data_IF_918611150481
#
_entry.id   IF_918611150481
#
_cell.length_a   1.000
_cell.length_b   1.000
_cell.length_c   1.000
_cell.angle_alpha   90.00
_cell.angle_beta   90.00
_cell.angle_gamma   90.00
#
_symmetry.space_group_name_H-M   'P 1'
#
loop_
_entity.id
_entity.type
_entity.pdbx_description
1 polymer ?
#
# COMPACT_ATOMS: atom_id res chain seq x y z
N UNK A 1 12.27 67.04 -11.37
CA UNK A 1 10.93 67.38 -11.79
C UNK A 1 10.55 66.30 -11.54
N UNK A 2 9.41 65.87 -10.84
CA UNK A 2 7.93 66.61 -10.86
C UNK A 2 7.25 66.26 -12.53
N UNK A 3 6.45 65.23 -12.62
CA UNK A 3 4.77 64.93 -11.98
C UNK A 3 4.26 64.03 -13.29
N UNK A 4 3.80 62.63 -12.53
CA UNK A 4 2.67 62.03 -11.66
C UNK A 4 1.43 62.16 -12.77
N UNK A 5 0.65 61.47 -13.63
CA UNK A 5 -0.70 61.51 -13.76
C UNK A 5 -0.78 60.31 -13.87
N UNK A 6 -2.01 60.26 -12.69
CA UNK A 6 -2.89 59.15 -12.24
C UNK A 6 -3.92 59.09 -13.47
N UNK A 7 -5.46 57.82 -13.61
CA UNK A 7 -6.52 57.84 -13.07
C UNK A 7 -6.75 55.93 -13.65
N UNK A 8 -7.34 55.69 -12.22
CA UNK A 8 -8.42 55.77 -11.35
C UNK A 8 -9.73 54.56 -12.65
N UNK A 9 -9.43 53.30 -11.81
CA UNK A 9 -10.86 52.40 -10.72
C UNK A 9 -11.82 52.46 -11.87
N UNK A 10 -12.56 51.16 -11.81
CA UNK A 10 -13.53 50.65 -11.16
C UNK A 10 -13.58 48.99 -11.73
N UNK A 11 -13.67 48.36 -10.47
CA UNK A 11 -14.29 47.63 -9.53
C UNK A 11 -15.85 46.94 -10.85
N UNK A 12 -16.20 45.94 -10.91
CA UNK A 12 -16.91 44.99 -9.87
C UNK A 12 -16.89 43.33 -10.35
N UNK A 13 -17.06 42.94 -9.21
CA UNK A 13 -17.04 40.71 -9.25
C UNK A 13 -18.40 40.57 -8.82
N UNK A 14 -18.81 39.32 -8.45
CA UNK A 14 -19.08 37.96 -9.89
C UNK A 14 -20.38 37.69 -9.84
N UNK A 15 -20.55 36.54 -10.86
CA UNK A 15 -20.42 35.13 -9.93
C UNK A 15 -20.56 33.99 -11.43
N UNK A 16 -19.69 33.07 -11.27
CA UNK A 16 -20.71 31.34 -11.72
C UNK A 16 -21.31 31.41 -13.20
N UNK A 17 -20.19 30.78 -14.21
CA UNK A 17 -20.96 29.87 -14.80
C UNK A 17 -19.92 28.67 -15.41
N UNK A 18 -20.52 26.91 -15.25
CA UNK A 18 -19.74 26.15 -16.11
C UNK A 18 -18.19 25.43 -15.61
N UNK A 19 -19.37 24.31 -14.92
CA UNK A 19 -18.84 22.61 -15.64
C UNK A 19 -17.60 22.98 -16.73
N UNK A 20 -16.65 21.63 -16.52
CA UNK A 20 -15.79 20.91 -17.20
C UNK A 20 -14.76 19.80 -16.99
N UNK A 21 -14.89 18.70 -17.39
CA UNK A 21 -13.94 17.96 -17.91
C UNK A 21 -12.62 17.84 -17.33
N UNK A 22 -12.39 16.42 -16.34
CA UNK A 22 -11.36 15.96 -15.61
C UNK A 22 -10.27 16.35 -16.87
N UNK A 23 -9.57 16.79 -17.22
CA UNK A 23 -8.29 16.70 -18.16
C UNK A 23 -7.49 16.04 -17.64
N UNK A 24 -6.76 14.99 -18.02
CA UNK A 24 -5.39 14.46 -17.27
C UNK A 24 -4.30 15.26 -18.10
N UNK A 25 -3.76 16.17 -17.47
CA UNK A 25 -2.07 16.64 -18.06
C UNK A 25 -1.59 16.84 -16.74
N UNK A 26 -0.13 15.87 -16.95
CA UNK A 26 1.33 15.97 -16.43
C UNK A 26 1.93 16.96 -16.88
N UNK A 27 2.63 17.71 -16.39
CA UNK A 27 3.14 18.86 -16.44
C UNK A 27 4.71 17.96 -17.44
N UNK A 28 4.83 18.26 -18.88
CA UNK A 28 6.05 18.07 -19.76
C UNK A 28 6.85 19.28 -19.11
N UNK A 29 8.15 18.76 -18.91
CA UNK A 29 9.22 19.62 -19.09
C UNK A 29 10.11 19.95 -20.39
N UNK A 30 9.89 21.11 -20.71
CA UNK A 30 10.11 20.83 -22.77
C UNK A 30 11.40 21.29 -22.21
N UNK A 31 11.96 20.35 -23.22
CA UNK A 31 13.12 20.18 -23.23
C UNK A 31 14.36 21.42 -23.86
N UNK A 32 14.35 22.72 -23.42
CA UNK A 32 14.75 23.76 -24.72
C UNK A 32 15.47 24.77 -23.57
N UNK A 33 16.63 24.02 -22.88
CA UNK A 33 17.93 24.92 -22.75
C UNK A 33 19.05 24.44 -22.39
N UNK A 34 19.63 23.53 -23.34
CA UNK A 34 21.38 23.24 -23.11
C UNK A 34 21.59 23.10 -24.57
N UNK A 35 21.63 24.56 -25.22
CA UNK A 35 22.84 24.79 -26.26
C UNK A 35 23.72 25.80 -25.66
N UNK A 36 24.92 25.31 -25.18
CA UNK A 36 26.24 25.71 -25.17
C UNK A 36 27.30 24.93 -24.56
N UNK A 37 27.88 25.09 -25.77
CA UNK A 37 29.76 24.09 -25.49
C UNK A 37 30.55 22.52 -25.43
N UNK A 38 30.29 22.63 -26.86
CA UNK A 38 31.31 21.72 -27.35
C UNK A 38 32.32 22.56 -28.07
N UNK A 39 33.31 21.93 -27.90
CA UNK A 39 34.86 22.41 -28.06
C UNK A 39 35.61 20.81 -27.33
N UNK A 40 36.40 20.92 -28.01
CA UNK A 40 37.27 19.22 -28.31
C UNK A 40 38.35 19.37 -27.31
N UNK A 41 38.54 17.97 -26.62
CA UNK A 41 40.06 17.34 -26.53
C UNK A 41 40.23 16.48 -25.14
N UNK A 42 39.83 15.19 -25.06
CA UNK A 42 40.67 13.98 -24.58
C UNK A 42 40.71 14.23 -23.32
N UNK A 43 40.70 13.38 -22.11
CA UNK A 43 41.29 12.93 -20.56
C UNK A 43 41.17 13.38 -19.64
N UNK A 44 39.33 13.14 -18.78
CA UNK A 44 39.83 12.76 -17.56
C UNK A 44 38.03 12.75 -17.46
N UNK A 45 37.30 11.35 -17.30
CA UNK A 45 35.80 11.06 -16.52
C UNK A 45 35.97 11.90 -14.77
N UNK A 46 35.31 12.70 -14.79
CA UNK A 46 34.67 13.61 -14.11
C UNK A 46 34.59 12.78 -12.86
N UNK A 47 34.61 12.08 -11.66
CA UNK A 47 33.98 12.10 -10.34
C UNK A 47 33.22 12.86 -10.05
N UNK A 48 31.58 12.62 -10.16
CA UNK A 48 30.70 13.32 -9.46
C UNK A 48 30.57 14.29 -8.58
N UNK A 49 32.07 14.70 -7.57
CA UNK A 49 32.15 15.47 -6.26
C UNK A 49 32.50 16.89 -7.41
N UNK A 50 32.68 16.85 -8.79
CA UNK A 50 33.21 18.25 -9.40
C UNK A 50 32.00 19.02 -9.81
N UNK A 51 30.85 18.41 -9.49
CA UNK A 51 29.43 19.18 -10.16
C UNK A 51 28.65 19.75 -9.24
N UNK A 52 29.43 19.78 -7.74
CA UNK A 52 28.59 20.43 -6.51
C UNK A 52 28.53 21.57 -6.05
N UNK A 53 28.97 22.79 -7.21
CA UNK A 53 29.12 23.92 -6.97
C UNK A 53 28.15 24.72 -7.36
N UNK A 54 26.72 24.90 -7.43
CA UNK A 54 25.90 25.96 -7.53
C UNK A 54 24.67 25.37 -6.87
N UNK A 55 23.90 26.36 -6.24
CA UNK A 55 22.57 26.54 -5.97
C UNK A 55 21.59 26.86 -6.76
N UNK A 56 20.72 25.61 -7.02
CA UNK A 56 19.49 25.49 -7.60
C UNK A 56 18.52 26.31 -6.63
N UNK A 57 18.18 27.62 -6.36
CA UNK A 57 17.38 28.41 -6.35
C UNK A 57 16.12 28.15 -7.25
N UNK A 58 15.22 26.95 -6.94
CA UNK A 58 13.95 27.15 -7.20
C UNK A 58 12.88 25.75 -6.78
N UNK A 59 12.52 26.17 -5.18
CA UNK A 59 11.72 25.06 -4.59
C UNK A 59 10.60 26.10 -4.40
N UNK A 60 9.65 25.89 -5.24
CA UNK A 60 8.33 25.89 -5.15
C UNK A 60 7.69 24.70 -4.75
N UNK A 61 8.42 24.34 -3.45
CA UNK A 61 7.22 23.48 -2.53
C UNK A 61 6.85 25.01 -1.55
N UNK A 62 5.37 25.33 -1.64
CA UNK A 62 4.88 25.85 -0.32
C UNK A 62 4.57 24.34 0.08
N UNK A 63 5.98 24.51 1.83
CA UNK A 63 5.36 24.14 2.86
C UNK A 63 3.98 24.65 3.53
N UNK A 64 3.08 24.12 3.13
CA UNK A 64 1.93 24.64 4.43
C UNK A 64 2.24 24.50 5.43
N UNK A 65 2.52 26.26 5.89
CA UNK A 65 2.72 26.39 7.33
C UNK A 65 1.65 25.50 8.18
N UNK A 66 1.93 25.23 9.56
CA UNK A 66 1.11 25.07 10.21
C UNK A 66 0.07 26.75 10.56
N UNK A 67 -1.05 26.02 10.37
CA UNK A 67 -1.99 27.06 11.31
C UNK A 67 -3.23 26.46 10.59
N UNK A 68 -4.41 26.57 11.55
CA UNK A 68 -5.47 26.26 11.78
C UNK A 68 -5.76 24.36 12.42
N UNK A 69 -5.55 24.37 13.53
CA UNK A 69 -5.86 23.96 14.17
C UNK A 69 -7.77 24.23 14.77
N UNK A 70 -8.70 23.63 13.97
CA UNK A 70 -10.17 24.04 14.48
C UNK A 70 -10.24 23.12 15.79
N UNK A 71 -10.03 24.18 16.91
CA UNK A 71 -10.82 23.57 17.92
C UNK A 71 -12.05 23.76 18.34
N UNK A 72 -12.51 22.42 17.37
CA UNK A 72 -14.00 21.46 18.19
C UNK A 72 -13.27 20.66 19.60
N UNK A 73 -14.15 20.33 20.22
CA UNK A 73 -14.32 19.27 21.34
C UNK A 73 -13.75 18.59 20.69
N UNK A 74 -12.91 17.57 21.52
CA UNK A 74 -12.29 16.12 21.17
C UNK A 74 -12.89 15.99 22.09
N UNK A 75 -14.28 15.32 21.73
CA UNK A 75 -14.53 13.96 22.47
C UNK A 75 -13.36 13.05 22.60
N UNK A 76 -13.12 12.42 23.87
CA UNK A 76 -12.09 11.79 23.98
C UNK A 76 -12.43 10.19 23.13
N UNK A 77 -11.46 10.01 22.04
CA UNK A 77 -11.62 9.08 20.87
C UNK A 77 -10.74 7.95 21.83
N UNK A 78 -11.41 7.14 22.67
CA UNK A 78 -10.68 5.61 22.89
C UNK A 78 -9.73 5.46 21.94
N UNK A 79 -8.46 5.54 22.17
CA UNK A 79 -6.84 5.36 21.23
C UNK A 79 -7.38 3.64 20.77
N UNK A 80 -7.14 4.00 19.52
CA UNK A 80 -6.62 2.39 19.16
C UNK A 80 -5.88 1.19 19.59
N UNK A 81 -6.18 -0.10 19.82
CA UNK A 81 -5.28 -0.96 20.82
C UNK A 81 -4.22 -1.54 20.28
N UNK A 82 -4.30 -1.19 19.02
CA UNK A 82 -3.82 -2.11 17.57
C UNK A 82 -2.85 -0.95 16.53
N UNK A 83 -1.85 -1.50 16.80
CA UNK A 83 -1.13 -0.24 15.58
C UNK A 83 -0.25 -1.51 14.60
N UNK A 84 -0.38 -0.71 13.29
CA UNK A 84 0.28 -1.97 11.83
C UNK A 84 1.79 -1.17 11.90
N UNK A 85 2.42 -2.21 11.86
CA UNK A 85 3.88 -1.97 11.20
C UNK A 85 3.77 -2.45 9.68
N UNK A 86 4.40 -1.36 8.52
CA UNK A 86 4.53 -1.96 7.45
C UNK A 86 5.85 -1.75 7.01
N UNK A 87 6.94 -2.72 6.67
CA UNK A 87 8.11 -2.63 6.54
C UNK A 87 8.25 -3.04 5.04
N UNK A 88 7.54 -3.27 4.22
CA UNK A 88 8.03 -2.94 2.91
C UNK A 88 6.54 -2.70 2.06
N UNK A 89 6.94 -2.78 0.66
CA UNK A 89 5.66 -2.43 -0.61
C UNK A 89 4.76 -3.99 -0.50
N UNK A 90 5.42 -4.95 0.17
CA UNK A 90 4.51 -5.92 -0.44
C UNK A 90 3.60 -6.33 1.22
N UNK A 91 4.03 -6.14 2.37
CA UNK A 91 3.50 -6.38 3.12
C UNK A 91 2.08 -4.85 3.16
N UNK A 92 2.29 -3.87 2.84
CA UNK A 92 1.72 -2.45 2.40
C UNK A 92 0.61 -3.26 1.58
N UNK A 93 0.83 -3.93 0.58
CA UNK A 93 -0.36 -4.87 -0.82
C UNK A 93 -0.65 -5.52 0.17
N UNK A 94 -0.35 -6.72 0.68
CA UNK A 94 -1.41 -7.41 1.14
C UNK A 94 -1.99 -7.21 2.36
N UNK A 95 -1.65 -5.69 3.83
CA UNK A 95 -2.76 -5.19 4.45
C UNK A 95 -3.67 -4.61 3.62
N UNK A 96 -3.86 -3.69 2.60
CA UNK A 96 -4.55 -3.55 1.87
C UNK A 96 -5.62 -4.09 1.01
N UNK A 97 -4.69 -5.13 0.57
CA UNK A 97 -5.98 -6.34 0.29
C UNK A 97 -6.79 -7.09 1.14
N UNK A 98 -6.11 -7.04 2.32
CA UNK A 98 -7.02 -7.82 3.64
C UNK A 98 -7.70 -7.31 4.09
N UNK A 99 -7.49 -5.60 4.47
CA UNK A 99 -8.37 -4.48 4.76
C UNK A 99 -9.46 -3.96 3.68
N UNK A 100 -9.64 -4.28 2.15
CA UNK A 100 -10.20 -4.05 0.75
C UNK A 100 -11.07 -4.96 1.41
N UNK A 101 -10.94 -6.75 1.30
CA UNK A 101 -11.78 -7.86 1.52
C UNK A 101 -12.32 -7.95 2.73
N UNK A 102 -11.79 -7.26 3.84
CA UNK A 102 -12.78 -7.19 5.46
C UNK A 102 -14.12 -6.10 5.24
N UNK A 103 -13.63 -4.80 4.72
CA UNK A 103 -14.77 -4.24 4.27
C UNK A 103 -15.63 -4.24 3.31
N UNK A 104 -15.35 -5.01 1.98
CA UNK A 104 -16.89 -5.92 1.47
C UNK A 104 -17.10 -6.75 1.99
N UNK A 105 -16.17 -8.15 2.79
CA UNK A 105 -17.27 -8.88 3.83
C UNK A 105 -18.33 -8.34 4.46
N UNK A 106 -17.56 -6.91 5.18
CA UNK A 106 -18.46 -6.67 6.50
C UNK A 106 -19.99 -5.66 5.34
N UNK A 107 -19.78 -5.40 4.69
CA UNK A 107 -20.50 -4.21 3.99
C UNK A 107 -21.49 -5.90 3.36
N UNK A 108 -20.90 -6.68 2.08
CA UNK A 108 -21.74 -7.66 1.84
C UNK A 108 -22.91 -8.70 2.86
N UNK A 109 -22.45 -8.79 3.57
CA UNK A 109 -22.98 -9.04 4.58
C UNK A 109 -24.39 -8.02 5.15
N UNK A 110 -23.65 -6.93 5.89
CA UNK A 110 -24.93 -5.94 5.66
C UNK A 110 -26.22 -5.57 4.50
N UNK A 111 -25.54 -6.29 3.67
CA UNK A 111 -26.32 -6.21 2.15
C UNK A 111 -27.23 -7.37 1.93
N UNK A 112 -26.31 -8.86 2.57
CA UNK A 112 -27.34 -9.89 2.53
C UNK A 112 -28.94 -9.95 3.44
N UNK A 113 -28.23 -9.10 4.59
CA UNK A 113 -28.98 -8.72 5.57
C UNK A 113 -29.96 -7.76 4.82
N UNK A 114 -30.07 -6.86 3.87
CA UNK A 114 -31.07 -5.50 3.50
C UNK A 114 -30.61 -5.74 1.97
N UNK A 115 -31.91 -6.45 1.28
CA UNK A 115 -32.82 -5.72 0.46
C UNK A 115 -34.24 -6.34 -0.11
N UNK A 116 -35.33 -5.93 -0.36
CA UNK A 116 -36.37 -6.09 -1.21
C UNK A 116 -37.68 -6.34 -0.31
N UNK A 117 -38.53 -5.75 -0.77
CA UNK A 117 -40.13 -6.18 -1.43
C UNK A 117 -39.60 -7.46 -1.85
N UNK A 118 -40.04 -8.80 -1.29
CA UNK A 118 -40.08 -10.14 -1.57
C UNK A 118 -41.82 -10.44 -1.80
N UNK A 119 -42.01 -9.77 -3.39
CA UNK A 119 -43.09 -11.33 -3.65
C UNK A 119 -42.91 -12.25 -3.74
N UNK A 120 -43.48 -13.09 -3.49
CA UNK A 120 -43.99 -14.65 -3.70
C UNK A 120 -44.89 -15.10 -4.27
N UNK A 121 -45.17 -15.73 -5.09
CA UNK A 121 -46.59 -16.24 -5.67
C UNK A 121 -46.25 -17.71 -5.76
N UNK A 122 -46.94 -18.75 -5.33
CA UNK A 122 -47.02 -20.05 -5.15
C UNK A 122 -46.49 -20.41 -4.50
N UNK A 123 -46.07 -22.33 -4.22
CA UNK A 123 -45.91 -22.68 -3.21
C UNK A 123 -43.66 -22.26 -2.67
N UNK A 124 -43.62 -21.85 -1.80
CA UNK A 124 -42.39 -22.15 -1.55
C UNK A 124 -41.42 -22.25 -0.09
N UNK A 125 -40.79 -23.03 -0.06
CA UNK A 125 -39.84 -24.45 0.91
C UNK A 125 -39.05 -23.79 1.36
N UNK A 126 -38.38 -23.14 2.74
CA UNK A 126 -37.69 -22.53 3.00
C UNK A 126 -36.83 -23.57 4.16
N UNK A 127 -35.52 -24.15 4.05
CA UNK A 127 -34.98 -25.08 5.24
C UNK A 127 -33.86 -23.82 5.42
N UNK A 128 -33.91 -23.51 6.85
CA UNK A 128 -32.67 -22.99 7.57
C UNK A 128 -33.08 -22.05 8.19
N UNK A 129 -31.72 -20.60 8.72
CA UNK A 129 -32.22 -19.42 8.87
C UNK A 129 -33.06 -18.30 8.01
N UNK A 130 -33.77 -17.89 8.05
CA UNK A 130 -34.19 -16.90 7.48
C UNK A 130 -34.33 -15.34 7.59
N UNK A 131 -33.70 -14.36 7.35
CA UNK A 131 -34.32 -12.91 7.74
C UNK A 131 -34.56 -12.09 6.49
N UNK A 132 -35.97 -11.55 6.66
CA UNK A 132 -35.97 -10.71 5.51
C UNK A 132 -37.00 -9.05 6.27
N UNK A 133 -36.10 -8.27 5.73
CA UNK A 133 -36.74 -6.89 5.91
C UNK A 133 -37.35 -5.99 4.73
N UNK A 134 -38.28 -5.85 5.30
CA UNK A 134 -38.92 -4.42 3.76
C UNK A 134 -40.70 -5.40 3.95
N UNK A 135 -41.43 -4.92 2.80
CA UNK A 135 -42.53 -5.47 2.93
C UNK A 135 -42.17 -6.88 2.08
N UNK A 136 -43.04 -7.74 2.45
CA UNK A 136 -43.38 -9.30 2.11
C UNK A 136 -44.62 -9.59 1.78
N UNK A 137 -44.96 -9.73 0.60
CA UNK A 137 -46.36 -10.30 0.20
C UNK A 137 -46.04 -11.33 -0.47
N UNK A 138 -46.77 -12.77 -0.02
CA UNK A 138 -46.67 -14.29 0.00
C UNK A 138 -48.22 -14.33 -0.35
N UNK A 139 -48.48 -14.70 -2.24
CA UNK A 139 -49.77 -15.57 -2.19
C UNK A 139 -49.42 -16.96 -2.63
N UNK A 140 -50.10 -17.40 -1.76
CA UNK A 140 -49.84 -19.52 -2.01
C UNK A 140 -49.72 -20.05 -0.66
N UNK A 141 -48.91 -21.43 -0.69
CA UNK A 141 -48.45 -21.92 0.79
C UNK A 141 -46.80 -21.90 0.91
N UNK A 142 -46.92 -21.11 1.88
CA UNK A 142 -45.41 -21.45 3.27
C UNK A 142 -45.22 -22.10 4.01
N UNK A 143 -43.98 -23.17 3.60
CA UNK A 143 -43.43 -23.81 4.62
C UNK A 143 -42.15 -23.39 4.96
N UNK A 144 -41.90 -23.23 6.14
CA UNK A 144 -40.09 -22.78 6.87
C UNK A 144 -40.13 -23.88 8.20
N UNK A 145 -38.71 -24.43 7.56
CA UNK A 145 -38.38 -25.10 8.77
C UNK A 145 -37.40 -24.21 9.19
N UNK A 146 -36.90 -24.08 10.38
CA UNK A 146 -36.04 -22.88 11.33
C UNK A 146 -36.34 -22.07 11.84
N UNK A 147 -35.06 -20.85 12.08
CA UNK A 147 -35.60 -19.75 12.60
C UNK A 147 -35.85 -18.74 11.55
N UNK A 148 -37.00 -17.97 11.96
CA UNK A 148 -37.21 -16.74 10.38
C UNK A 148 -37.55 -15.31 11.20
N UNK A 149 -36.90 -14.46 11.15
CA UNK A 149 -36.96 -13.28 11.48
C UNK A 149 -37.53 -12.12 10.13
N UNK A 150 -38.52 -11.43 10.49
CA UNK A 150 -39.12 -10.87 9.32
C UNK A 150 -38.73 -9.35 10.39
N UNK A 151 -38.71 -8.39 9.17
CA UNK A 151 -39.07 -6.74 9.61
C UNK A 151 -39.63 -6.13 8.95
N UNK A 152 -40.64 -5.71 9.46
CA UNK A 152 -41.32 -4.55 7.81
C UNK A 152 -43.14 -5.47 7.81
N UNK A 153 -43.75 -4.82 6.99
CA UNK A 153 -45.09 -5.25 6.82
C UNK A 153 -45.22 -6.06 5.83
N UNK A 154 -45.88 -7.45 6.74
CA UNK A 154 -45.76 -8.98 6.10
C UNK A 154 -47.38 -8.78 5.57
N UNK A 155 -48.10 -9.22 4.17
CA UNK A 155 -49.03 -9.88 4.17
C UNK A 155 -49.19 -10.99 3.61
N UNK A 156 -49.43 -12.06 4.04
CA UNK A 156 -49.97 -13.29 3.61
C UNK A 156 -51.50 -13.92 3.47
N UNK A 157 -51.09 -14.15 2.35
CA UNK A 157 -52.77 -14.63 1.57
C UNK A 157 -52.43 -15.91 0.98
N UNK A 158 -52.81 -16.98 2.17
CA UNK A 158 -52.53 -18.04 2.04
C UNK A 158 -52.43 -19.59 2.99
N UNK A 159 -51.82 -20.47 3.31
CA UNK A 159 -52.14 -21.29 4.95
C UNK A 159 -50.44 -21.43 4.69
N UNK A 160 -50.08 -20.38 5.57
CA UNK A 160 -48.25 -20.76 6.13
C UNK A 160 -48.11 -21.76 7.53
N UNK A 161 -47.45 -22.79 6.77
CA UNK A 161 -46.91 -23.75 8.14
C UNK A 161 -45.20 -23.31 8.51
N UNK A 162 -45.34 -22.80 9.72
CA UNK A 162 -43.78 -22.38 10.68
C UNK A 162 -44.11 -23.75 11.25
N UNK A 163 -42.29 -24.40 11.44
CA UNK A 163 -41.63 -24.96 12.29
C UNK A 163 -40.83 -24.17 12.96
N UNK A 164 -40.73 -23.84 13.92
CA UNK A 164 -39.71 -23.23 14.44
C UNK A 164 -39.98 -21.81 15.60
N UNK A 165 -38.74 -20.83 15.98
CA UNK A 165 -39.18 -19.30 16.39
C UNK A 165 -39.11 -18.43 15.42
N UNK A 166 -40.15 -17.76 15.50
CA UNK A 166 -40.31 -16.24 14.56
C UNK A 166 -40.54 -14.66 15.45
N UNK A 167 -39.41 -14.49 15.19
CA UNK A 167 -39.79 -12.77 15.62
C UNK A 167 -39.95 -12.10 14.68
N UNK A 168 -40.91 -11.39 14.61
CA UNK A 168 -41.46 -9.74 14.05
C UNK A 168 -41.07 -9.03 14.67
N UNK A 169 -40.16 -7.71 13.81
CA UNK A 169 -39.58 -6.84 14.90
C UNK A 169 -39.54 -5.13 13.53
N UNK A 170 -39.80 -4.53 14.04
CA UNK A 170 -39.51 -2.86 13.21
C UNK A 170 -38.31 -2.71 12.48
N UNK A 171 -38.07 -2.54 11.12
CA UNK A 171 -37.33 -2.15 10.02
C UNK A 171 -35.81 -0.83 10.61
N UNK A 172 -36.90 -0.25 10.89
CA UNK A 172 -35.58 1.03 12.09
C UNK A 172 -34.84 0.34 13.00
N UNK A 173 -35.34 -0.76 13.76
CA UNK A 173 -34.39 -1.12 14.70
C UNK A 173 -32.94 -2.14 14.11
N UNK A 174 -33.45 -2.89 13.35
CA UNK A 174 -32.69 -3.88 12.32
C UNK A 174 -31.62 -2.94 11.95
N UNK A 175 -32.38 -1.93 10.71
CA UNK A 175 -31.26 -1.10 9.80
C UNK A 175 -30.52 -0.41 10.88
N UNK A 176 -30.54 0.70 12.24
CA UNK A 176 -30.44 1.09 13.27
C UNK A 176 -29.03 0.32 13.83
N UNK A 177 -28.81 -1.03 13.56
CA UNK A 177 -28.15 -2.04 14.46
C UNK A 177 -27.04 -2.94 13.83
N UNK A 178 -27.70 -2.88 12.45
CA UNK A 178 -26.72 -3.96 11.63
C UNK A 178 -26.07 -2.79 10.01
N UNK A 179 -26.81 -2.33 9.67
CA UNK A 179 -26.24 -1.05 8.71
C UNK A 179 -25.45 -0.21 9.55
N UNK A 180 -25.66 0.26 11.17
CA UNK A 180 -24.65 0.77 11.89
C UNK A 180 -23.29 0.53 11.89
N UNK A 181 -23.63 -1.53 11.97
CA UNK A 181 -22.71 -2.32 12.59
C UNK A 181 -21.41 -2.19 11.60
N UNK A 182 -22.10 -2.63 10.31
CA UNK A 182 -21.01 -2.21 8.72
C UNK A 182 -20.28 -1.01 8.84
N UNK A 183 -20.80 -0.06 9.03
CA UNK A 183 -20.22 1.41 8.77
C UNK A 183 -19.24 1.83 10.02
N UNK A 184 -19.39 0.88 11.11
CA UNK A 184 -18.88 1.44 12.18
C UNK A 184 -17.46 0.51 12.07
N UNK A 185 -17.50 -1.24 12.13
CA UNK A 185 -16.46 -2.04 11.52
C UNK A 185 -15.44 -1.66 10.55
N UNK A 186 -16.19 -0.84 9.57
CA UNK A 186 -15.23 -0.10 8.60
C UNK A 186 -14.54 0.82 9.27
N UNK A 187 -15.40 2.12 9.90
CA UNK A 187 -14.77 2.86 10.92
C UNK A 187 -13.39 2.56 11.77
N UNK A 188 -13.97 1.40 12.79
CA UNK A 188 -13.19 0.80 13.26
C UNK A 188 -11.66 0.51 12.78
N UNK A 189 -11.75 -0.04 11.63
CA UNK A 189 -10.46 -0.83 10.55
C UNK A 189 -9.68 0.57 9.90
N UNK A 190 -10.98 1.52 9.18
CA UNK A 190 -9.75 2.78 8.61
C UNK A 190 -9.06 3.34 9.74
N UNK A 191 -9.28 3.86 10.87
CA UNK A 191 -8.84 4.58 11.93
C UNK A 191 -7.20 3.80 13.08
N UNK A 192 -7.13 2.59 12.44
CA UNK A 192 -6.55 1.57 12.95
C UNK A 192 -4.95 2.64 12.41
N UNK A 193 -3.85 3.16 13.56
CA UNK A 193 -2.95 3.91 13.11
C UNK A 193 -2.09 2.88 12.67
N UNK A 194 -1.21 3.41 11.29
CA UNK A 194 0.03 2.23 10.21
C UNK A 194 1.03 3.73 10.65
N UNK A 195 2.27 2.51 10.79
CA UNK A 195 3.35 3.16 10.62
C UNK A 195 4.22 2.47 9.66
N UNK A 196 4.38 3.26 8.71
CA UNK A 196 4.77 3.20 7.30
C UNK A 196 6.38 3.21 7.41
N UNK A 197 7.23 2.53 6.63
CA UNK A 197 8.87 2.32 6.35
C UNK A 197 9.14 3.25 5.56
N UNK A 198 7.93 3.51 4.61
CA UNK A 198 8.41 5.09 3.83
C UNK A 198 7.72 5.64 2.47
N UNK A 199 8.10 6.35 1.50
CA UNK A 199 6.64 6.85 0.75
C UNK A 199 6.56 5.89 -0.32
N UNK A 200 7.30 4.64 -0.47
CA UNK A 200 6.46 3.51 -1.60
C UNK A 200 5.16 2.95 -0.89
N UNK A 201 5.12 2.36 0.55
CA UNK A 201 4.75 1.73 1.37
C UNK A 201 3.00 2.90 1.30
N UNK A 202 3.32 3.94 1.60
CA UNK A 202 2.70 4.98 2.15
C UNK A 202 1.59 5.28 0.81
N UNK A 203 2.43 5.23 -0.50
CA UNK A 203 1.57 5.15 -1.80
C UNK A 203 0.37 3.68 -1.74
N UNK A 204 1.37 2.63 -1.44
CA UNK A 204 0.58 0.93 -1.82
C UNK A 204 -0.65 1.25 -1.11
N UNK A 205 -0.54 1.84 0.21
CA UNK A 205 -1.77 1.93 1.40
C UNK A 205 -2.54 3.05 0.71
N UNK A 206 -2.32 3.97 -0.13
CA UNK A 206 -3.58 5.00 -0.15
C UNK A 206 -3.76 4.95 -1.45
N UNK A 207 -3.69 4.01 -2.68
CA UNK A 207 -3.98 3.82 -4.06
C UNK A 207 -4.53 2.83 -4.54
N UNK A 208 -5.67 3.02 -5.43
CA UNK A 208 -6.52 1.59 -5.48
C UNK A 208 -5.29 0.61 -6.37
N UNK A 209 -5.83 -0.71 -6.38
CA UNK A 209 -5.37 -1.37 -7.12
C UNK A 209 -4.76 -1.25 -8.42
N UNK A 210 -3.81 -1.58 -9.12
CA UNK A 210 -3.76 -1.72 -10.49
C UNK A 210 -3.70 -2.95 -11.27
N UNK A 211 -4.52 -3.64 -11.98
CA UNK A 211 -4.34 -4.70 -12.73
C UNK A 211 -3.86 -5.69 -12.69
N UNK A 212 -2.54 -5.39 -12.30
CA UNK A 212 -1.60 -5.87 -12.04
C UNK A 212 -0.74 -6.65 -10.26
N UNK A 213 -1.58 -5.23 -10.06
CA UNK A 213 -1.02 -5.43 -8.17
C UNK A 213 -1.29 -6.59 -7.36
N UNK A 214 -1.93 -7.25 -7.76
CA UNK A 214 -2.29 -8.27 -7.18
C UNK A 214 -2.42 -9.91 -8.04
N UNK A 215 -1.98 -9.66 -9.27
CA UNK A 215 -2.02 -10.60 -10.51
C UNK A 215 -1.12 -12.08 -9.55
N UNK A 216 0.15 -11.73 -8.57
CA UNK A 216 0.33 -12.73 -8.14
C UNK A 216 0.34 -13.32 -6.64
N UNK A 217 -0.41 -12.94 -6.28
CA UNK A 217 -1.55 -12.92 -4.69
C UNK A 217 -2.81 -14.12 -5.42
N UNK A 218 -3.20 -13.76 -6.63
CA UNK A 218 -4.33 -14.49 -7.13
C UNK A 218 -3.90 -15.52 -8.16
N UNK A 219 -2.87 -15.71 -8.34
CA UNK A 219 -2.34 -16.57 -9.30
C UNK A 219 -2.03 -17.91 -8.51
N UNK A 220 -1.11 -17.62 -6.94
CA UNK A 220 -0.86 -18.25 -5.57
C UNK A 220 -1.77 -18.91 -5.16
N UNK A 221 -3.10 -18.06 -4.40
CA UNK A 221 -4.50 -18.55 -4.62
C UNK A 221 -5.03 -19.60 -4.84
N UNK A 222 -5.15 -19.54 -6.02
CA UNK A 222 -6.00 -20.53 -6.86
C UNK A 222 -4.96 -22.20 -6.89
N UNK A 223 -4.09 -22.09 -5.90
CA UNK A 223 -3.43 -23.34 -5.99
C UNK A 223 -3.71 -23.58 -4.67
N UNK A 224 -4.03 -22.79 -3.74
CA UNK A 224 -3.53 -22.82 -2.01
C UNK A 224 -4.99 -22.47 -1.58
N UNK A 225 -5.96 -22.52 -2.07
CA UNK A 225 -7.61 -21.68 -1.90
C UNK A 225 -7.68 -22.31 -0.30
N UNK A 226 -8.01 -23.51 -0.26
CA UNK A 226 -8.47 -23.97 1.33
C UNK A 226 -7.94 -23.59 2.31
N UNK A 227 -6.56 -22.36 2.33
CA UNK A 227 -5.50 -22.07 3.53
C UNK A 227 -6.66 -20.67 3.83
N UNK A 228 -7.33 -20.08 2.91
CA UNK A 228 -7.86 -18.90 3.57
C UNK A 228 -9.41 -18.50 2.48
N UNK A 229 -10.31 -19.02 3.40
CA UNK A 229 -11.43 -19.28 3.03
C UNK A 229 -12.14 -18.40 2.63
N UNK A 230 -12.00 -17.27 3.91
CA UNK A 230 -12.48 -16.00 3.37
C UNK A 230 -12.96 -15.34 2.50
N UNK A 231 -11.98 -15.18 0.98
CA UNK A 231 -11.90 -15.02 -0.20
C UNK A 231 -12.47 -16.00 -1.03
N UNK A 232 -12.97 -15.68 -2.15
CA UNK A 232 -13.43 -16.33 -3.22
C UNK A 232 -12.37 -15.66 -4.71
N UNK A 233 -12.05 -16.83 -5.62
CA UNK A 233 -11.51 -16.21 -7.07
C UNK A 233 -12.77 -14.96 -7.43
N UNK A 234 -13.71 -15.16 -6.91
CA UNK A 234 -14.45 -13.74 -7.71
C UNK A 234 -14.02 -12.71 -7.12
N UNK A 235 -14.49 -12.78 -5.74
CA UNK A 235 -14.23 -11.69 -4.58
C UNK A 235 -12.60 -10.86 -4.97
N UNK A 236 -11.71 -11.81 -5.57
CA UNK A 236 -10.51 -10.82 -5.61
C UNK A 236 -10.33 -10.54 -7.24
N UNK A 237 -11.59 -10.49 -8.07
CA UNK A 237 -11.14 -9.84 -8.94
C UNK A 237 -11.83 -8.61 -9.10
N UNK A 238 -12.92 -8.68 -7.82
CA UNK A 238 -14.19 -7.67 -7.55
C UNK A 238 -13.32 -6.54 -6.71
N UNK A 239 -12.18 -7.43 -5.99
CA UNK A 239 -11.64 -6.27 -4.73
C UNK A 239 -10.53 -4.95 -6.10
N UNK A 240 -9.95 -5.06 -7.19
CA UNK A 240 -9.56 -4.32 -7.75
C UNK A 240 -10.44 -2.95 -8.04
N UNK A 241 -11.48 -3.38 -8.19
CA UNK A 241 -12.59 -2.14 -7.81
C UNK A 241 -13.11 -1.27 -6.99
N UNK A 242 -12.48 -1.91 -6.03
CA UNK A 242 -13.02 -1.66 -4.75
C UNK A 242 -12.44 0.09 -3.96
N UNK A 243 -12.88 1.14 -3.69
CA UNK A 243 -12.32 2.01 -3.21
C UNK A 243 -12.54 2.29 -1.84
N UNK A 244 -11.49 1.75 -0.83
CA UNK A 244 -11.68 1.91 0.44
C UNK A 244 -11.25 3.58 0.72
N UNK A 245 -10.63 4.50 0.03
CA UNK A 245 -9.90 5.45 0.51
C UNK A 245 -8.46 5.16 1.14
N UNK A 246 -8.48 6.27 1.65
CA UNK A 246 -7.12 6.73 2.44
C UNK A 246 -6.97 5.76 4.23
N UNK A 247 -5.89 5.36 4.10
CA UNK A 247 -5.49 4.33 5.67
C UNK A 247 -4.88 5.74 6.08
N UNK A 248 -5.08 5.27 7.59
CA UNK A 248 -4.64 6.26 8.59
C UNK A 248 -2.81 6.08 8.97
N UNK A 249 -1.84 6.49 8.13
CA UNK A 249 -0.56 6.16 7.76
C UNK A 249 -0.16 7.54 9.21
N UNK A 250 0.02 7.31 10.22
CA UNK A 250 0.22 8.02 11.99
C UNK A 250 2.12 8.34 11.76
N UNK A 251 2.80 7.34 11.01
CA UNK A 251 4.20 7.42 11.16
C UNK A 251 5.21 7.19 9.99
N UNK A 252 6.23 7.76 9.63
CA UNK A 252 6.85 7.57 8.67
C UNK A 252 8.34 7.91 8.79
N UNK A 253 9.40 7.26 8.78
CA UNK A 253 10.68 7.55 8.80
C UNK A 253 11.34 8.96 8.08
N UNK A 254 12.11 9.70 8.42
CA UNK A 254 13.28 10.16 7.40
C UNK A 254 13.55 9.59 6.36
N UNK A 255 14.12 8.48 6.42
CA UNK A 255 14.59 7.29 5.88
C UNK A 255 14.14 6.41 5.82
N UNK A 256 14.16 5.53 4.34
CA UNK A 256 13.27 3.89 4.51
C UNK A 256 14.25 2.81 4.52
N UNK A 257 14.44 2.92 5.69
CA UNK A 257 15.61 2.16 6.34
C UNK A 257 15.12 1.85 8.26
N UNK A 258 15.47 0.18 8.36
CA UNK A 258 14.95 0.01 9.29
C UNK A 258 15.36 0.06 11.04
N UNK A 259 16.64 0.44 10.57
CA UNK A 259 16.92 0.92 12.09
C UNK A 259 16.81 2.78 12.04
N UNK A 260 16.94 3.60 10.82
CA UNK A 260 16.03 4.85 11.21
C UNK A 260 14.73 4.70 11.81
N UNK A 261 14.15 3.59 10.96
CA UNK A 261 12.25 3.59 11.65
C UNK A 261 12.77 3.13 13.21
N UNK A 262 13.58 2.72 13.14
CA UNK A 262 13.22 2.01 15.02
C UNK A 262 13.79 3.05 15.87
N UNK A 263 14.90 3.50 15.29
CA UNK A 263 15.62 5.12 16.29
C UNK A 263 14.37 5.78 16.46
N UNK A 264 13.58 6.49 14.97
CA UNK A 264 12.97 8.00 15.27
C UNK A 264 11.51 7.59 15.53
N UNK A 265 10.99 5.89 15.27
CA UNK A 265 9.72 5.68 16.51
C UNK A 265 9.55 5.84 17.74
N UNK A 266 10.94 5.37 18.23
CA UNK A 266 11.29 5.59 19.62
C UNK A 266 11.09 6.89 20.04
N UNK A 267 12.01 8.00 19.15
CA UNK A 267 12.35 8.93 19.89
C UNK A 267 11.24 10.39 19.63
N UNK A 268 10.31 9.82 18.63
CA UNK A 268 10.10 10.84 17.98
C UNK A 268 7.75 10.61 18.10
N UNK A 269 7.67 9.02 18.19
CA UNK A 269 5.93 8.96 17.86
C UNK A 269 5.41 8.78 19.46
N UNK A 270 6.68 7.37 19.92
CA UNK A 270 5.89 6.90 21.39
C UNK A 270 6.08 8.07 22.78
N UNK A 271 7.15 8.56 22.80
CA UNK A 271 7.64 9.17 23.70
C UNK A 271 7.32 10.91 23.81
N UNK A 272 6.26 10.88 22.64
CA UNK A 272 5.33 12.67 22.46
C UNK A 272 3.86 12.32 22.27
N UNK A 273 3.58 10.90 21.53
CA UNK A 273 1.95 10.81 21.86
C UNK A 273 1.41 9.96 22.92
N UNK A 274 1.95 9.74 23.90
CA UNK A 274 2.20 8.73 24.73
C UNK A 274 2.07 9.10 26.23
N UNK A 275 1.10 9.60 27.02
CA UNK A 275 1.47 10.35 28.67
C UNK A 275 1.50 8.93 29.52
N UNK A 276 1.31 7.68 29.24
CA UNK A 276 1.32 6.21 30.23
C UNK A 276 1.41 5.31 29.39
N UNK A 277 2.46 4.30 29.70
CA UNK A 277 2.98 3.54 29.14
C UNK A 277 1.40 2.24 28.72
N UNK A 278 0.44 2.19 28.88
CA UNK A 278 -0.75 1.10 29.30
C UNK A 278 -1.43 1.74 27.90
N UNK A 279 -1.48 2.83 27.53
CA UNK A 279 -1.97 3.57 26.47
C UNK A 279 -1.68 3.36 24.99
N UNK A 280 -0.55 2.81 25.24
CA UNK A 280 0.59 1.90 23.66
C UNK A 280 -0.08 0.76 23.26
N UNK A 281 -0.62 1.18 22.09
CA UNK A 281 -1.18 0.32 21.36
C UNK A 281 -0.20 -1.38 20.87
N UNK A 282 -0.68 -2.16 20.61
CA UNK A 282 0.06 -3.82 20.66
C UNK A 282 0.45 -3.57 19.02
N UNK A 283 1.93 -3.67 18.70
CA UNK A 283 2.08 -3.40 17.12
C UNK A 283 2.49 -4.60 16.49
N UNK A 284 1.23 -4.82 15.60
CA UNK A 284 1.19 -6.06 14.43
C UNK A 284 2.06 -5.48 13.01
N UNK A 285 3.10 -6.65 13.14
CA UNK A 285 4.17 -6.07 12.08
C UNK A 285 3.62 -7.29 10.75
N UNK A 286 3.46 -7.06 10.07
CA UNK A 286 3.31 -7.47 8.80
C UNK A 286 4.56 -8.26 7.75
N UNK A 287 5.04 -8.81 7.78
CA UNK A 287 6.58 -9.05 7.81
C UNK A 287 6.77 -10.13 6.06
N UNK A 288 8.01 -10.41 6.40
CA UNK A 288 8.62 -11.51 5.44
C UNK A 288 9.30 -12.47 5.93
N UNK A 289 8.94 -13.66 6.02
CA UNK A 289 9.47 -14.76 6.92
C UNK A 289 11.11 -14.72 7.06
N UNK A 290 11.71 -14.27 5.87
CA UNK A 290 13.09 -14.04 5.96
C UNK A 290 13.50 -12.63 6.35
N UNK A 291 12.91 -12.31 7.09
CA UNK A 291 12.89 -11.04 7.53
C UNK A 291 13.79 -11.07 8.63
N UNK A 292 15.33 -10.52 9.26
CA UNK A 292 16.34 -10.37 10.22
C UNK A 292 15.91 -8.95 10.78
N UNK A 293 15.19 -8.19 10.77
CA UNK A 293 14.54 -6.89 11.15
C UNK A 293 14.52 -7.31 12.75
N UNK A 294 15.39 -6.76 13.91
CA UNK A 294 15.12 -6.77 15.08
C UNK A 294 13.69 -5.58 15.44
N UNK A 295 12.50 -5.80 15.61
CA UNK A 295 11.59 -4.57 16.03
C UNK A 295 11.02 -5.10 17.48
N UNK A 296 11.98 -6.70 17.90
CA UNK A 296 11.19 -6.83 19.39
C UNK A 296 12.00 -6.25 20.26
N UNK A 297 13.21 -5.77 20.67
CA UNK A 297 13.85 -4.95 21.14
C UNK A 297 13.94 -3.48 20.89
N UNK A 298 12.14 -3.28 21.23
CA UNK A 298 11.93 -1.89 21.51
C UNK A 298 11.17 -1.63 23.13
N UNK A 299 12.06 -0.91 23.45
CA UNK A 299 11.74 0.19 24.79
C UNK A 299 11.85 1.23 25.06
N UNK A 300 10.29 1.81 25.69
CA UNK A 300 11.04 3.43 26.16
C UNK A 300 11.11 3.62 27.54
N UNK A 301 11.40 4.77 27.59
CA UNK A 301 11.74 5.08 29.04
C UNK A 301 10.74 6.23 29.85
N UNK A 302 9.79 5.40 30.69
CA UNK A 302 8.81 5.89 31.51
C UNK A 302 9.47 6.42 32.99
N UNK A 303 8.68 7.65 32.77
CA UNK A 303 8.77 8.34 34.62
C UNK A 303 7.66 8.92 35.10
N UNK A 304 7.07 7.86 36.03
CA UNK A 304 6.23 8.24 37.03
C UNK A 304 6.26 10.06 37.60
N UNK A 305 6.09 10.88 37.10
CA UNK A 305 5.66 11.97 37.78
C UNK A 305 6.59 13.09 38.85
N UNK A 306 7.09 11.91 39.75
CA UNK A 306 8.28 12.58 40.87
C UNK A 306 9.36 12.18 40.47
N UNK A 307 9.50 13.07 41.32
CA UNK A 307 10.96 14.44 41.51
C UNK A 307 12.46 13.48 41.12
N UNK A 308 12.25 12.31 42.30
CA UNK A 308 13.18 11.16 42.31
C UNK A 308 13.09 9.90 41.08
N UNK A 309 13.98 9.78 40.27
CA UNK A 309 14.30 9.14 39.25
C UNK A 309 14.41 7.45 39.60
N UNK A 310 13.49 6.41 39.15
CA UNK A 310 13.47 5.22 38.71
C UNK A 310 12.94 5.19 37.30
N UNK A 311 13.36 5.47 36.29
CA UNK A 311 13.44 5.20 34.75
C UNK A 311 12.92 3.54 34.89
N UNK A 312 11.85 3.10 34.55
CA UNK A 312 11.83 1.61 34.56
C UNK A 312 11.27 1.88 32.94
N UNK A 313 12.16 0.77 32.21
CA UNK A 313 11.92 0.98 31.10
C UNK A 313 10.77 -0.43 30.76
N UNK A 314 10.30 0.09 29.69
CA UNK A 314 8.40 -0.34 29.40
C UNK A 314 8.91 -1.24 27.96
N UNK A 315 8.99 -2.15 27.77
CA UNK A 315 8.36 -2.78 26.45
C UNK A 315 7.85 -2.82 25.72
N UNK A 316 7.86 -2.41 24.42
CA UNK A 316 6.42 -2.45 23.75
C UNK A 316 6.18 -3.74 22.94
N UNK A 317 5.23 -4.48 23.04
CA UNK A 317 4.78 -5.26 22.42
C UNK A 317 4.68 -5.40 21.30
N UNK A 318 5.01 -6.34 20.36
CA UNK A 318 5.07 -6.45 18.98
C UNK A 318 5.20 -7.96 18.39
N UNK A 319 3.99 -7.99 17.73
CA UNK A 319 3.61 -8.99 16.91
C UNK A 319 3.61 -9.40 15.87
N UNK A 320 4.87 -10.70 15.19
CA UNK A 320 5.26 -10.47 13.88
C UNK A 320 4.22 -11.33 13.05
N UNK A 321 3.70 -10.82 12.10
CA UNK A 321 2.97 -11.88 11.65
C UNK A 321 3.33 -12.03 10.11
N UNK A 322 4.34 -13.07 9.62
CA UNK A 322 4.84 -13.70 8.14
C UNK A 322 3.67 -13.99 7.41
N UNK A 323 3.22 -13.29 6.57
CA UNK A 323 2.84 -13.06 5.36
C UNK A 323 3.33 -13.43 3.88
N UNK A 324 4.83 -13.37 4.26
CA UNK A 324 4.95 -13.45 2.99
C UNK A 324 6.76 -14.04 2.47
N UNK A 325 7.36 -14.14 1.48
CA UNK A 325 8.46 -14.61 1.46
C UNK A 325 9.36 -14.32 0.16
N UNK A 326 10.32 -14.33 -0.10
CA UNK A 326 10.96 -14.31 -1.51
C UNK A 326 11.62 -15.74 -1.42
N UNK A 327 11.25 -15.89 -2.92
CA UNK A 327 12.10 -17.37 -2.79
C UNK A 327 13.26 -16.82 -4.31
N UNK A 328 14.23 -17.57 -4.45
CA UNK A 328 15.18 -17.31 -5.33
C UNK A 328 14.71 -18.06 -6.32
N UNK A 329 14.55 -17.56 -7.88
CA UNK A 329 14.57 -18.20 -9.39
C UNK A 329 15.47 -18.89 -9.61
N UNK A 330 15.25 -20.51 -10.49
CA UNK A 330 17.01 -20.60 -10.92
C UNK A 330 16.29 -20.90 -12.21
N UNK A 331 17.50 -20.22 -13.14
CA UNK A 331 16.99 -20.52 -14.63
C UNK A 331 16.87 -21.60 -15.16
N UNK A 332 17.88 -22.80 -14.96
CA UNK A 332 19.13 -23.59 -14.95
C UNK A 332 19.08 -23.80 -16.78
N UNK A 333 19.86 -22.46 -17.32
CA UNK A 333 20.52 -22.58 -18.94
C UNK A 333 19.49 -21.93 -19.45
N UNK A 334 18.18 -21.94 -19.04
CA UNK A 334 16.98 -21.61 -20.01
C UNK A 334 16.83 -19.83 -20.85
N UNK A 335 17.25 -19.51 -19.76
CA UNK A 335 17.11 -18.05 -20.25
C UNK A 335 18.66 -17.56 -20.22
N UNK A 336 18.89 -16.67 -21.88
CA UNK A 336 20.22 -16.23 -21.85
C UNK A 336 20.06 -14.55 -21.80
N UNK A 337 21.21 -14.22 -21.55
CA UNK A 337 21.23 -12.97 -21.35
C UNK A 337 22.15 -12.23 -22.27
N UNK A 338 21.35 -11.28 -23.10
CA UNK A 338 23.06 -10.74 -24.44
C UNK A 338 24.41 -10.58 -24.01
N UNK A 339 25.06 -10.36 -24.06
CA UNK A 339 26.50 -9.48 -23.15
C UNK A 339 26.19 -8.07 -23.42
N UNK A 340 25.90 -7.09 -24.02
CA UNK A 340 25.51 -6.23 -24.42
C UNK A 340 24.49 -5.37 -23.59
N UNK A 341 24.25 -5.93 -22.69
CA UNK A 341 23.41 -5.36 -21.39
C UNK A 341 23.50 -4.98 -20.05
N UNK A 342 22.77 -4.27 -19.84
CA UNK A 342 22.68 -3.32 -18.74
C UNK A 342 22.36 -3.69 -17.24
N UNK A 343 22.24 -4.43 -16.48
CA UNK A 343 21.70 -5.29 -15.54
C UNK A 343 21.45 -4.41 -14.12
N UNK A 344 20.23 -5.08 -14.33
CA UNK A 344 19.50 -3.86 -12.98
C UNK A 344 19.21 -4.66 -11.80
N UNK A 345 19.77 -4.54 -10.74
CA UNK A 345 19.86 -4.76 -9.45
C UNK A 345 19.30 -4.09 -8.33
N UNK A 346 17.68 -4.65 -7.77
CA UNK A 346 17.32 -3.90 -6.73
C UNK A 346 16.99 -4.04 -5.27
N UNK A 347 17.73 -5.29 -4.80
CA UNK A 347 17.89 -6.09 -3.52
C UNK A 347 19.23 -7.10 -3.74
N UNK A 348 19.92 -7.12 -2.49
CA UNK A 348 20.70 -8.28 -1.81
C UNK A 348 20.40 -9.98 -2.45
N UNK A 349 19.18 -9.99 -2.28
CA UNK A 349 18.39 -11.50 -2.97
C UNK A 349 18.74 -11.50 -4.05
N UNK A 350 18.07 -10.38 -5.17
CA UNK A 350 18.10 -10.45 -6.29
C UNK A 350 19.73 -10.84 -7.05
N UNK A 351 20.70 -9.66 -6.33
CA UNK A 351 22.40 -9.99 -7.07
C UNK A 351 22.34 -11.08 -5.83
N UNK A 352 22.61 -11.99 -4.96
CA UNK A 352 22.84 -12.86 -4.99
C UNK A 352 22.29 -14.04 -5.58
N UNK A 353 20.57 -13.79 -6.25
CA UNK A 353 20.27 -14.45 -7.45
C UNK A 353 20.83 -14.46 -8.40
N UNK A 354 20.72 -13.61 -9.55
CA UNK A 354 21.29 -13.58 -10.53
C UNK A 354 22.65 -14.02 -10.90
N UNK A 355 24.01 -13.84 -9.53
CA UNK A 355 25.28 -14.60 -9.43
C UNK A 355 25.28 -15.80 -10.10
N UNK A 356 24.19 -16.58 -8.87
CA UNK A 356 24.05 -17.82 -9.07
C UNK A 356 23.48 -18.55 -10.64
N UNK A 357 22.90 -17.95 -11.02
CA UNK A 357 21.93 -18.24 -12.40
C UNK A 357 23.17 -17.57 -13.69
N UNK A 358 24.26 -16.10 -13.34
CA UNK A 358 24.44 -16.12 -14.50
C UNK A 358 26.45 -15.44 -14.64
N UNK A 359 26.46 -15.77 -13.19
CA UNK A 359 27.61 -15.30 -12.68
C UNK A 359 27.77 -13.63 -12.61
N UNK A 360 29.09 -13.03 -13.26
CA UNK A 360 29.64 -11.59 -12.76
C UNK A 360 30.13 -11.29 -14.58
N UNK A 361 29.93 -12.15 -15.72
CA UNK A 361 30.28 -11.38 -16.34
C UNK A 361 29.88 -10.35 -17.55
N UNK A 362 29.08 -9.13 -16.77
CA UNK A 362 28.27 -8.31 -17.52
C UNK A 362 28.92 -6.82 -17.00
N UNK A 363 29.20 -6.69 -18.28
CA UNK A 363 30.00 -5.40 -18.22
C UNK A 363 29.63 -3.59 -17.67
N UNK A 364 28.34 -4.09 -17.46
CA UNK A 364 27.41 -2.97 -16.88
C UNK A 364 26.47 -3.22 -15.81
N UNK A 365 26.31 -2.74 -14.58
CA UNK A 365 25.17 -3.20 -13.37
C UNK A 365 24.60 -1.80 -12.86
N UNK A 366 23.25 -2.02 -13.06
CA UNK A 366 22.96 -0.26 -12.57
C UNK A 366 22.19 -1.03 -10.73
N UNK A 367 22.50 -0.75 -9.53
CA UNK A 367 21.58 -1.17 -8.36
C UNK A 367 21.11 -0.42 -7.63
N UNK A 368 20.22 -0.86 -6.83
CA UNK A 368 19.70 -0.01 -5.55
C UNK A 368 20.41 0.31 -4.21
N UNK A 369 20.89 1.28 -4.19
CA UNK A 369 21.59 1.81 -2.90
C UNK A 369 22.82 1.04 -2.25
N UNK A 370 23.91 1.66 -1.89
CA UNK A 370 25.20 1.02 -0.72
C UNK A 370 25.68 -0.62 -0.89
N UNK A 371 23.95 -0.87 0.01
CA UNK A 371 24.50 -2.27 0.67
C UNK A 371 24.81 -3.08 -0.63
N UNK A 372 23.50 -2.99 -1.83
CA UNK A 372 23.70 -3.72 -3.04
C UNK A 372 25.33 -3.74 -3.77
N UNK A 373 25.55 -2.15 -3.60
CA UNK A 373 26.74 -1.92 -4.51
C UNK A 373 28.00 -2.67 -3.99
N UNK A 374 28.00 -2.70 -2.72
CA UNK A 374 28.99 -3.12 -1.63
C UNK A 374 28.85 -4.98 -2.25
N UNK A 375 27.97 -5.48 -1.97
CA UNK A 375 27.35 -6.90 -2.38
C UNK A 375 28.17 -7.17 -4.09
N UNK A 376 28.00 -6.46 -4.68
CA UNK A 376 28.37 -6.15 -6.12
C UNK A 376 30.01 -6.31 -6.47
N UNK A 377 30.31 -5.52 -5.51
CA UNK A 377 32.28 -5.74 -5.26
C UNK A 377 32.65 -6.59 -4.79
N UNK A 378 31.81 -7.22 -4.06
CA UNK A 378 32.42 -8.49 -3.43
C UNK A 378 32.30 -9.58 -4.05
N UNK A 379 31.59 -9.17 -5.22
CA UNK A 379 31.07 -10.44 -6.40
C UNK A 379 32.03 -10.39 -7.47
N UNK A 380 32.98 -9.17 -7.50
CA UNK A 380 33.60 -8.92 -8.65
C UNK A 380 33.02 -8.18 -9.88
N UNK A 381 31.69 -7.78 -9.64
CA UNK A 381 31.28 -7.09 -10.87
C UNK A 381 31.93 -5.78 -11.16
N UNK A 382 32.52 -5.71 -12.78
CA UNK A 382 33.37 -4.29 -13.16
C UNK A 382 32.73 -3.11 -12.85
N UNK A 383 31.80 -2.41 -13.85
CA UNK A 383 31.40 -1.17 -13.71
C UNK A 383 30.00 -0.94 -13.09
N UNK A 384 29.72 -0.97 -11.75
CA UNK A 384 28.33 -0.75 -11.42
C UNK A 384 28.25 0.54 -10.62
N UNK A 385 26.86 0.85 -11.06
CA UNK A 385 26.23 2.14 -10.59
C UNK A 385 25.05 2.09 -9.74
N UNK A 386 25.21 3.14 -8.51
CA UNK A 386 24.15 2.91 -7.66
C UNK A 386 23.62 4.46 -7.44
N UNK A 387 22.02 5.06 -6.95
CA UNK A 387 22.19 5.94 -6.44
C UNK A 387 22.45 6.18 -4.88
N UNK A 388 22.78 6.87 -4.45
CA UNK A 388 22.94 7.17 -2.94
C UNK A 388 21.96 7.75 -2.07
N UNK A 389 20.63 7.69 -2.72
CA UNK A 389 19.65 8.81 -1.54
C UNK A 389 18.76 6.83 -2.06
N UNK A 390 19.14 6.23 -2.37
CA UNK A 390 18.41 4.83 -2.88
C UNK A 390 16.83 5.15 -3.30
N UNK A 391 16.67 6.42 -4.58
CA UNK A 391 15.44 7.18 -4.50
C UNK A 391 15.59 5.99 -6.17
N UNK A 392 13.99 5.79 -6.80
CA UNK A 392 13.85 4.87 -7.78
C UNK A 392 14.41 6.07 -8.85
N UNK A 393 14.01 7.30 -8.76
CA UNK A 393 13.97 8.37 -9.68
C UNK A 393 15.83 9.03 -10.08
N UNK A 394 16.44 8.83 -8.58
CA UNK A 394 17.58 8.51 -9.18
C UNK A 394 18.37 7.40 -9.82
N UNK A 395 17.61 6.30 -9.58
CA UNK A 395 18.15 4.98 -10.24
C UNK A 395 18.17 5.14 -11.49
N UNK A 396 16.47 5.64 -11.74
CA UNK A 396 16.40 5.76 -13.45
C UNK A 396 17.17 6.68 -14.34
N UNK A 397 17.33 7.69 -13.46
CA UNK A 397 18.23 8.89 -13.83
C UNK A 397 19.88 8.49 -14.52
N UNK A 398 20.30 7.41 -13.45
CA UNK A 398 21.40 6.88 -13.71
C UNK A 398 21.66 5.98 -15.17
N UNK A 399 20.38 5.26 -14.78
CA UNK A 399 19.99 3.85 -15.85
C UNK A 399 19.73 4.74 -16.91
N UNK A 400 19.32 5.49 -17.87
CA UNK A 400 18.85 6.15 -18.83
C UNK A 400 19.94 6.47 -19.17
N UNK A 401 21.28 7.71 -18.02
CA UNK A 401 22.27 8.82 -18.91
C UNK A 401 23.25 7.55 -19.24
N UNK A 402 23.47 6.11 -18.47
CA UNK A 402 24.56 4.96 -18.74
C UNK A 402 24.10 4.28 -19.94
N UNK A 403 23.11 4.39 -20.48
CA UNK A 403 22.63 3.80 -21.46
C UNK A 403 22.56 4.26 -22.72
N UNK A 404 22.32 6.18 -22.73
CA UNK A 404 22.78 6.80 -24.13
C UNK A 404 24.33 7.03 -24.13
N UNK A 405 24.79 6.87 -23.00
CA UNK A 405 26.54 6.69 -23.27
C UNK A 405 27.02 6.23 -23.79
N UNK A 406 26.64 4.56 -23.27
CA UNK A 406 26.81 3.48 -24.00
C UNK A 406 26.43 3.35 -25.71
N UNK A 407 25.01 3.64 -25.68
CA UNK A 407 24.86 3.71 -27.07
C UNK A 407 25.12 4.74 -27.78
N UNK A 408 25.99 5.71 -27.42
CA UNK A 408 26.88 6.82 -28.28
C UNK A 408 28.02 6.69 -28.55
N UNK A 409 28.78 6.26 -27.48
CA UNK A 409 29.99 6.21 -27.24
C UNK A 409 30.39 4.38 -28.51
N UNK A 410 29.64 3.26 -28.28
CA UNK A 410 29.98 1.93 -29.00
C UNK A 410 29.14 1.98 -30.35
N UNK A 411 28.06 2.48 -30.60
CA UNK A 411 27.24 2.99 -31.55
C UNK A 411 26.55 1.48 -31.62
N UNK A 412 25.82 1.06 -30.81
CA UNK A 412 25.37 -0.34 -30.52
C UNK A 412 24.75 -0.75 -29.61
N UNK A 413 23.13 -1.16 -29.64
CA UNK A 413 21.89 -1.06 -28.87
C UNK A 413 22.55 -2.32 -27.57
N UNK A 414 21.74 -1.36 -26.59
CA UNK A 414 22.60 -2.06 -25.15
C UNK A 414 20.87 -2.01 -24.31
N UNK A 415 20.74 -3.63 -24.53
CA UNK A 415 19.17 -4.16 -23.74
C UNK A 415 19.32 -4.11 -22.22
N UNK A 416 18.33 -3.23 -21.59
CA UNK A 416 18.17 -3.21 -19.95
C UNK A 416 17.55 -4.59 -19.41
N UNK A 417 18.15 -5.06 -18.43
CA UNK A 417 17.71 -6.29 -18.05
C UNK A 417 17.13 -5.84 -16.44
N UNK A 418 15.41 -6.02 -16.39
CA UNK A 418 14.69 -6.29 -15.28
C UNK A 418 15.14 -7.45 -14.48
N UNK A 419 15.27 -7.71 -13.01
CA UNK A 419 15.58 -8.52 -12.52
C UNK A 419 14.36 -9.37 -11.58
N UNK A 420 13.44 -7.77 -11.20
CA UNK A 420 12.05 -8.30 -10.65
C UNK A 420 10.99 -9.24 -11.63
N UNK A 421 10.60 -8.98 -10.55
CA UNK A 421 9.13 -9.73 -11.66
C UNK A 421 8.25 -8.88 -12.20
N UNK A 422 7.56 -9.15 -13.26
CA UNK A 422 6.81 -8.36 -14.25
C UNK A 422 6.19 -7.24 -13.17
N UNK A 423 4.98 -7.24 -12.59
CA UNK A 423 4.54 -6.84 -11.64
C UNK A 423 4.84 -5.49 -11.03
N UNK A 424 6.79 -6.00 -10.87
CA UNK A 424 7.37 -4.74 -10.05
C UNK A 424 7.92 -4.03 -10.92
N UNK A 425 8.13 -4.27 -12.20
CA UNK A 425 8.70 -2.78 -12.91
C UNK A 425 7.80 -2.33 -13.51
N UNK A 426 6.64 -1.79 -13.20
CA UNK A 426 5.24 -1.28 -14.28
C UNK A 426 5.87 0.28 -14.69
N UNK A 427 6.13 0.51 -13.24
CA UNK A 427 6.72 1.93 -13.78
C UNK A 427 7.85 2.02 -14.07
N UNK A 428 8.74 1.34 -14.38
CA UNK A 428 10.52 1.04 -15.39
C UNK A 428 10.03 0.98 -16.22
N UNK A 429 9.11 -0.30 -16.63
CA UNK A 429 9.04 -0.05 -18.09
C UNK A 429 8.22 0.55 -18.54
N UNK A 430 7.11 1.37 -18.26
CA UNK A 430 6.70 2.82 -19.00
C UNK A 430 8.00 3.72 -19.42
N UNK A 431 8.05 4.00 -18.35
CA UNK A 431 9.64 5.02 -18.68
C UNK A 431 10.48 4.73 -19.47
N UNK A 432 11.02 3.31 -19.51
CA UNK A 432 12.02 2.63 -20.75
C UNK A 432 11.48 2.78 -22.19
N UNK A 433 10.12 2.56 -22.11
CA UNK A 433 8.95 2.30 -23.59
C UNK A 433 9.23 3.87 -23.60
N UNK A 434 8.67 4.47 -22.99
CA UNK A 434 8.72 6.03 -23.27
C UNK A 434 9.68 6.48 -23.73
N UNK A 435 11.22 5.87 -23.92
CA UNK A 435 12.01 6.53 -23.75
C UNK A 435 12.99 5.60 -25.49
N UNK A 436 11.92 4.90 -25.72
CA UNK A 436 12.51 3.59 -27.01
C UNK A 436 14.22 2.84 -26.52
N UNK A 437 13.64 2.72 -24.98
CA UNK A 437 14.93 1.54 -24.04
C UNK A 437 14.61 0.49 -24.50
N UNK A 438 15.13 -0.77 -25.27
CA UNK A 438 15.07 -1.97 -25.26
C UNK A 438 15.12 -2.49 -24.03
N UNK A 439 14.27 -3.40 -23.29
CA UNK A 439 14.70 -4.39 -22.28
C UNK A 439 14.40 -5.63 -22.09
N UNK A 440 14.90 -6.22 -21.02
CA UNK A 440 14.00 -7.85 -20.99
C UNK A 440 13.97 -7.97 -19.70
N UNK A 441 12.40 -8.71 -18.98
CA UNK A 441 12.48 -9.12 -17.93
C UNK A 441 12.66 -10.58 -17.60
N UNK A 442 13.71 -10.51 -16.71
CA UNK A 442 14.26 -11.96 -15.70
C UNK A 442 14.15 -12.00 -14.49
N UNK A 443 13.13 -12.62 -14.08
CA UNK A 443 12.88 -12.53 -12.71
C UNK A 443 13.79 -13.29 -12.05
N UNK A 444 14.66 -13.09 -10.98
CA UNK A 444 15.53 -13.68 -10.12
C UNK A 444 15.25 -13.87 -8.77
N UNK A 445 13.88 -13.38 -8.33
CA UNK A 445 13.40 -13.47 -7.60
C UNK A 445 12.04 -13.76 -7.10
N UNK A 446 10.93 -14.35 -6.65
CA UNK A 446 9.56 -14.08 -6.53
C UNK A 446 9.31 -14.00 -4.84
N UNK A 447 7.91 -13.33 -4.78
CA UNK A 447 7.35 -13.79 -3.68
C UNK A 447 6.69 -14.73 -4.05
N UNK A 448 6.96 -15.01 -2.57
CA UNK A 448 5.45 -16.14 -2.05
C UNK A 448 5.11 -15.97 -0.93
N UNK A 449 3.53 -16.24 -0.97
CA UNK A 449 2.43 -15.43 -0.08
C UNK A 449 2.69 -16.93 0.93
N UNK A 450 2.57 -16.68 2.14
CA UNK A 450 1.90 -17.75 3.36
C UNK A 450 0.56 -17.42 3.63
N UNK A 451 -0.35 -18.10 3.23
CA UNK A 451 -1.98 -17.70 3.35
C UNK A 451 -2.29 -18.11 4.53
N UNK A 452 -1.36 -18.80 5.00
CA UNK A 452 -1.46 -19.38 7.05
C UNK A 452 -1.78 -17.92 7.72
N UNK A 453 -0.58 -17.62 7.36
CA UNK A 453 -0.40 -15.68 7.84
C UNK A 453 -1.11 -14.73 7.95
N UNK A 454 -1.30 -14.97 6.25
CA UNK A 454 -2.28 -13.73 5.79
C UNK A 454 -3.95 -13.97 6.42
N UNK A 455 -4.36 -14.85 6.98
CA UNK A 455 -5.42 -15.72 7.53
C UNK A 455 -5.68 -15.32 8.76
N UNK A 456 -4.53 -15.37 9.57
CA UNK A 456 -4.05 -15.10 10.91
C UNK A 456 -4.23 -13.56 11.18
N UNK A 457 -3.45 -12.83 10.18
CA UNK A 457 -3.63 -11.01 10.38
C UNK A 457 -5.14 -10.85 9.95
N UNK A 458 -5.57 -11.39 8.79
CA UNK A 458 -6.77 -11.53 8.51
C UNK A 458 -8.27 -11.44 9.97
N UNK A 459 -7.92 -12.37 10.43
CA UNK A 459 -8.55 -12.63 12.12
C UNK A 459 -8.45 -11.87 13.38
N UNK A 460 -7.10 -11.45 12.91
CA UNK A 460 -7.02 -10.22 14.03
C UNK A 460 -7.87 -8.85 13.58
N UNK A 461 -7.69 -8.23 12.45
CA UNK A 461 -8.59 -7.41 12.18
C UNK A 461 -9.69 -7.71 11.99
N UNK A 462 -10.42 -8.21 11.61
CA UNK A 462 -11.55 -8.93 11.98
C UNK A 462 -11.96 -8.97 13.60
N UNK A 463 -11.28 -9.27 14.56
CA UNK A 463 -11.31 -9.25 16.10
C UNK A 463 -11.70 -7.64 16.35
N UNK A 464 -10.54 -7.02 15.73
CA UNK A 464 -10.45 -5.45 16.07
C UNK A 464 -12.13 -4.61 15.65
N UNK A 465 -11.96 -4.61 14.57
CA UNK A 465 -13.41 -5.01 14.03
C UNK A 465 -14.96 -4.67 14.93
N UNK A 466 -14.59 -6.02 15.46
CA UNK A 466 -15.56 -6.00 16.12
C UNK A 466 -15.70 -5.63 17.77
N UNK A 467 -14.75 -5.42 18.09
CA UNK A 467 -14.53 -4.92 19.64
C UNK A 467 -15.22 -3.87 20.15
N UNK A 468 -15.15 -2.87 19.14
CA UNK A 468 -15.25 -1.51 19.68
C UNK A 468 -17.07 -0.99 20.08
N UNK A 469 -17.52 -0.72 21.37
CA UNK A 469 -18.57 -0.88 21.36
C UNK A 469 -19.68 -0.05 21.35
#
# INVERSE_FOLDING_TARGET
>A
MFVCANIAISQFSPPSTHSSACNKNFPFFSCASLKQGITKGSKNIKNYEQVRKEPHKNSILKCVKKDNLGTYPAREREKSKLCILITSPEGARIYRFLVTLLIRNLEARAKIDVAGAANLTGAANVTGAANVTGTANVTGTANVTGTANLTGAANLTGAANLTGAANVGCAEKWEREHGYYGRRAKRNIMDIPIISIGKSCSCILNSNFGDNDLLNLQEQYNRQEKQFPECSIDTLKEINNIDIGMMNIVFTPTSANAETLKRELLENFFEKQYERWDDIPKIVWVSSSISDTNFYDMYINYSNGKKNKVKRKHHIEVVRVDCYNTKKVLHRGEKKIKKNSIVCLMSNSAVMSFYTNFGNNFDYVVCMGRNCYMLLKKLHFKNVFFPHDSKLESFLHILINLHHELKEKYKKKFNVILTREKYKNDMVEKILLGKNIPYQIVPCIQTEYDFQGIHHLYKMLLAHARELP
#
